data_IF_659814772296
#
_entry.id   IF_659814772296
#
_cell.length_a   1.000
_cell.length_b   1.000
_cell.length_c   1.000
_cell.angle_alpha   90.00
_cell.angle_beta   90.00
_cell.angle_gamma   90.00
#
_symmetry.space_group_name_H-M   'P 1'
#
loop_
_entity.id
_entity.type
_entity.pdbx_description
1 polymer ?
#
# COMPACT_ATOMS: atom_id res chain seq x y z
N UNK A 1 5.48 9.04 26.48
CA UNK A 1 5.80 8.92 25.41
C UNK A 1 4.51 9.03 24.33
N UNK A 2 3.42 8.57 24.84
CA UNK A 2 2.18 8.41 23.82
C UNK A 2 1.68 9.62 23.08
N UNK A 3 2.19 10.74 24.17
CA UNK A 3 1.59 11.90 24.23
C UNK A 3 2.92 12.55 23.04
N UNK A 4 4.12 12.30 22.85
CA UNK A 4 4.90 12.89 22.07
C UNK A 4 4.83 12.28 20.49
N UNK A 5 4.58 11.07 20.62
CA UNK A 5 4.09 10.23 19.50
C UNK A 5 2.66 10.93 18.79
N UNK A 6 1.30 11.11 19.55
CA UNK A 6 0.27 11.91 19.03
C UNK A 6 0.65 13.38 18.51
N UNK A 7 1.52 13.94 19.12
CA UNK A 7 1.62 15.43 18.92
C UNK A 7 2.82 15.53 17.40
N UNK A 8 3.14 14.07 17.23
CA UNK A 8 4.44 14.19 15.71
C UNK A 8 3.20 13.86 14.75
N UNK A 9 2.32 13.07 15.13
CA UNK A 9 1.09 12.93 13.93
C UNK A 9 0.12 13.93 13.48
N UNK A 10 -0.16 14.71 14.65
CA UNK A 10 -1.02 16.04 14.59
C UNK A 10 -0.12 16.50 13.48
N UNK A 11 1.31 17.05 13.92
CA UNK A 11 1.53 18.47 12.95
C UNK A 11 1.88 17.67 12.09
N UNK A 12 2.25 16.28 11.77
CA UNK A 12 2.63 15.66 10.55
C UNK A 12 1.18 15.88 9.28
N UNK A 13 -0.01 15.32 10.08
CA UNK A 13 -1.33 15.96 9.17
C UNK A 13 -1.32 17.37 9.19
N UNK A 14 -1.44 18.54 10.11
CA UNK A 14 -1.38 19.62 9.15
C UNK A 14 -0.28 20.07 8.18
N UNK A 15 0.73 19.96 8.40
CA UNK A 15 2.08 19.74 7.47
C UNK A 15 1.53 19.56 6.27
N UNK A 16 1.22 18.15 5.81
CA UNK A 16 0.57 17.71 4.65
C UNK A 16 -0.79 18.24 4.20
N UNK A 17 -1.68 18.63 5.25
CA UNK A 17 -3.27 19.45 4.72
C UNK A 17 -2.88 20.56 4.34
N UNK A 18 -1.79 21.59 4.70
CA UNK A 18 -1.37 22.68 4.06
C UNK A 18 -0.88 22.51 2.77
N UNK A 19 -0.08 21.78 2.53
CA UNK A 19 0.99 21.71 1.68
C UNK A 19 -0.55 21.25 0.10
N UNK A 20 -1.52 20.25 0.43
CA UNK A 20 -2.70 19.70 -0.15
C UNK A 20 -3.19 21.07 -0.72
N UNK A 21 -3.60 21.74 0.45
CA UNK A 21 -4.66 23.08 0.00
C UNK A 21 -3.71 23.96 -0.85
N UNK A 22 -2.40 24.09 -0.85
CA UNK A 22 -1.69 25.30 -1.46
C UNK A 22 -1.70 24.32 -2.88
N UNK A 23 -2.15 23.05 -3.54
CA UNK A 23 -2.17 22.50 -4.74
C UNK A 23 -0.40 21.95 -4.86
N UNK A 24 -0.04 21.69 -3.64
CA UNK A 24 1.89 21.32 -3.62
C UNK A 24 1.19 19.44 -3.76
N UNK A 25 2.19 19.04 -4.61
CA UNK A 25 1.96 17.51 -4.13
C UNK A 25 3.35 17.16 -3.46
N UNK A 26 2.99 16.52 -1.74
CA UNK A 26 4.39 16.18 -1.16
C UNK A 26 5.18 14.94 -1.84
N UNK A 27 6.58 14.70 -1.88
CA UNK A 27 6.93 13.62 -2.00
C UNK A 27 7.61 13.41 -0.89
N UNK A 28 7.34 11.82 -0.18
CA UNK A 28 7.40 11.35 1.22
C UNK A 28 8.23 10.30 1.05
N UNK A 29 9.69 10.17 1.58
CA UNK A 29 10.25 9.04 1.92
C UNK A 29 10.12 8.21 3.10
N UNK A 30 10.83 7.15 3.29
CA UNK A 30 11.27 6.59 5.00
C UNK A 30 12.87 7.45 5.10
N UNK A 31 13.19 7.94 6.55
CA UNK A 31 14.13 8.37 6.63
C UNK A 31 14.81 7.79 7.69
N UNK A 32 15.60 6.48 7.20
CA UNK A 32 17.08 5.89 7.34
C UNK A 32 17.37 6.61 8.63
N UNK A 33 17.74 7.90 8.65
CA UNK A 33 18.27 8.83 9.79
C UNK A 33 18.40 8.81 11.00
N UNK A 34 16.28 8.63 11.18
CA UNK A 34 16.10 8.82 12.79
C UNK A 34 15.14 7.75 12.80
N UNK A 35 15.09 6.41 12.06
CA UNK A 35 14.63 5.47 12.68
C UNK A 35 15.81 4.45 14.21
N UNK A 36 15.04 5.56 14.92
CA UNK A 36 14.64 4.89 16.40
C UNK A 36 14.72 3.22 16.59
N UNK A 37 14.76 1.99 17.11
CA UNK A 37 14.84 1.06 16.76
C UNK A 37 13.33 0.79 17.58
N UNK A 38 12.67 1.55 17.67
CA UNK A 38 10.92 1.40 18.03
C UNK A 38 9.87 2.06 16.74
N UNK A 39 10.22 2.63 15.74
CA UNK A 39 9.88 2.57 14.51
C UNK A 39 10.49 2.22 13.18
N UNK A 40 10.71 0.87 13.19
CA UNK A 40 11.12 0.00 12.08
C UNK A 40 9.95 -0.06 11.06
N UNK A 41 9.66 1.05 10.62
CA UNK A 41 8.84 1.49 9.12
C UNK A 41 10.04 0.75 8.00
N UNK A 42 10.75 0.04 7.94
CA UNK A 42 11.61 -0.42 6.86
C UNK A 42 11.40 -0.89 5.60
N UNK A 43 9.81 -0.27 5.03
CA UNK A 43 9.34 -0.30 3.60
C UNK A 43 8.19 0.81 3.27
N UNK A 44 8.54 0.99 2.45
CA UNK A 44 7.76 2.23 1.90
C UNK A 44 6.33 2.35 1.91
N UNK A 45 5.79 0.53 1.36
CA UNK A 45 4.46 -0.09 1.14
C UNK A 45 3.64 0.53 2.89
N UNK A 46 4.38 0.33 4.09
CA UNK A 46 3.51 0.63 4.95
C UNK A 46 3.20 2.23 5.77
N UNK A 47 4.62 2.83 5.28
CA UNK A 47 5.04 4.30 5.13
C UNK A 47 3.51 4.93 4.19
N UNK A 48 3.19 4.26 3.00
CA UNK A 48 2.53 4.60 2.45
C UNK A 48 0.58 4.89 2.91
N UNK A 49 0.84 3.58 3.68
CA UNK A 49 -0.56 3.54 4.38
C UNK A 49 -0.91 3.79 5.51
N UNK A 50 -0.11 4.30 6.45
CA UNK A 50 0.30 5.74 7.07
C UNK A 50 -0.43 6.63 6.86
N UNK A 51 0.49 7.37 5.91
CA UNK A 51 0.18 8.45 5.20
C UNK A 51 -0.98 8.71 4.60
N UNK A 52 -1.60 7.67 3.62
CA UNK A 52 -3.07 7.66 3.36
C UNK A 52 -3.95 7.72 4.50
N UNK A 53 -3.69 6.75 5.78
CA UNK A 53 -4.53 7.33 6.75
C UNK A 53 -4.62 8.36 7.16
N UNK A 54 -3.29 8.97 7.60
CA UNK A 54 -2.99 10.38 8.35
C UNK A 54 -3.93 11.21 7.62
N UNK A 55 -4.25 11.54 6.40
CA UNK A 55 -4.85 12.39 5.62
C UNK A 55 -6.11 12.10 4.86
N UNK A 56 -6.58 11.14 5.89
CA UNK A 56 -7.76 10.27 4.91
C UNK A 56 -8.03 10.67 3.72
N UNK A 57 -7.06 9.51 2.75
CA UNK A 57 -7.01 9.47 1.84
C UNK A 57 -8.48 8.59 1.05
N UNK A 58 -9.02 8.83 -0.12
CA UNK A 58 -9.93 8.03 -0.86
C UNK A 58 -9.06 6.76 -1.21
N UNK A 59 -8.01 6.43 -1.94
CA UNK A 59 -7.65 5.72 -2.53
C UNK A 59 -5.91 5.78 -2.13
N UNK A 60 -5.20 4.45 -2.14
CA UNK A 60 -3.89 4.47 -2.04
C UNK A 60 -3.44 3.63 -3.53
N UNK A 61 -2.66 3.88 -4.39
CA UNK A 61 -2.25 2.92 -5.11
C UNK A 61 -0.91 2.70 -4.76
N UNK A 62 -0.65 1.80 -5.02
CA UNK A 62 0.73 0.84 -4.63
C UNK A 62 1.61 0.03 -5.83
N UNK A 63 2.60 0.53 -6.66
CA UNK A 63 2.92 0.22 -7.49
C UNK A 63 4.05 -0.71 -7.43
N UNK A 64 3.82 -1.75 -8.25
CA UNK A 64 4.59 -2.69 -8.06
C UNK A 64 5.66 -3.26 -9.10
N UNK A 65 6.29 -4.49 -9.44
CA UNK A 65 6.95 -5.03 -10.90
C UNK A 65 5.79 -6.33 -10.85
N UNK A 66 4.91 -6.56 -10.07
CA UNK A 66 3.89 -7.57 -10.05
C UNK A 66 2.60 -7.14 -11.24
N UNK A 67 1.85 -7.53 -11.86
CA UNK A 67 0.59 -7.69 -12.50
C UNK A 67 -0.85 -7.21 -11.27
N UNK A 68 -0.62 -7.60 -10.04
CA UNK A 68 -1.44 -7.70 -8.83
C UNK A 68 -1.17 -9.18 -7.93
N UNK A 69 -2.26 -9.30 -7.30
CA UNK A 69 -2.08 -10.73 -6.35
C UNK A 69 -3.14 -11.77 -7.31
N UNK A 70 -1.80 -12.82 -7.84
CA UNK A 70 -2.38 -13.67 -8.36
C UNK A 70 -2.65 -14.83 -7.73
N UNK A 71 -3.73 -15.93 -8.10
CA UNK A 71 -4.18 -16.87 -7.42
C UNK A 71 -3.71 -18.24 -7.23
N UNK A 72 -2.15 -18.18 -7.50
CA UNK A 72 -1.29 -18.67 -7.29
C UNK A 72 0.14 -18.23 -7.79
N UNK A 73 1.01 -19.14 -7.44
CA UNK A 73 2.30 -17.97 -7.22
C UNK A 73 3.05 -18.11 -9.06
N UNK A 74 3.07 -16.89 -9.06
CA UNK A 74 3.55 -16.86 -10.81
C UNK A 74 4.92 -17.37 -11.26
N UNK A 75 5.84 -17.40 -10.49
CA UNK A 75 7.18 -17.90 -10.38
C UNK A 75 7.06 -19.40 -11.17
N UNK A 76 6.00 -20.18 -10.27
CA UNK A 76 5.35 -21.51 -10.42
C UNK A 76 4.60 -21.92 -11.77
N UNK A 77 3.42 -20.70 -11.76
CA UNK A 77 2.49 -20.74 -12.78
C UNK A 77 2.11 -19.56 -13.42
N UNK A 78 3.21 -19.39 -14.46
CA UNK A 78 3.08 -18.21 -15.42
C UNK A 78 2.11 -17.70 -16.04
N UNK A 79 0.65 -18.53 -15.97
CA UNK A 79 -0.85 -18.56 -16.53
C UNK A 79 -1.90 -18.34 -15.56
N UNK A 80 -1.14 -18.10 -14.02
CA UNK A 80 -1.85 -18.08 -13.06
C UNK A 80 -2.70 -16.47 -12.58
N UNK A 81 -3.97 -16.72 -12.81
CA UNK A 81 -5.12 -15.27 -13.02
C UNK A 81 -4.27 -14.53 -12.12
N UNK A 82 -4.62 -13.02 -12.33
CA UNK A 82 -4.70 -12.31 -11.22
C UNK A 82 -6.11 -11.96 -10.51
N UNK A 83 -5.97 -11.86 -9.13
CA UNK A 83 -7.54 -11.78 -8.52
C UNK A 83 -7.40 -10.23 -8.45
N UNK A 84 -8.60 -9.77 -9.31
CA UNK A 84 -8.91 -8.46 -10.04
C UNK A 84 -9.84 -7.62 -8.73
N UNK A 85 -10.07 -8.09 -7.78
CA UNK A 85 -11.36 -7.59 -6.51
C UNK A 85 -11.04 -8.33 -5.22
N UNK A 86 -10.56 -8.05 -4.21
CA UNK A 86 -10.55 -8.53 -3.12
C UNK A 86 -11.80 -7.54 -1.92
N UNK A 87 -12.94 -8.40 -1.83
CA UNK A 87 -14.02 -7.52 -0.76
C UNK A 87 -12.85 -7.38 0.50
N UNK A 88 -12.73 -8.46 0.89
CA UNK A 88 -12.20 -8.74 2.57
C UNK A 88 -10.95 -10.13 2.50
N UNK A 89 -9.60 -9.15 3.36
CA UNK A 89 -8.57 -9.62 3.20
C UNK A 89 -8.94 -11.14 4.33
N UNK A 90 -8.78 -12.03 3.40
CA UNK A 90 -9.36 -13.33 4.05
C UNK A 90 -8.00 -14.42 4.62
N UNK A 91 -8.05 -15.00 5.62
CA UNK A 91 -6.89 -16.72 5.53
C UNK A 91 -6.20 -16.93 4.91
N UNK A 92 -7.31 -16.94 3.60
CA UNK A 92 -6.85 -17.87 2.51
C UNK A 92 -6.15 -17.01 1.08
N UNK A 93 -6.49 -15.19 1.42
CA UNK A 93 -6.50 -14.60 0.68
C UNK A 93 -5.01 -13.95 0.67
N UNK A 94 -4.26 -14.36 2.46
CA UNK A 94 -2.99 -14.05 3.26
C UNK A 94 -1.84 -14.96 2.85
N UNK A 95 -3.05 -16.90 2.78
CA UNK A 95 -1.79 -17.66 2.29
C UNK A 95 -1.46 -17.55 1.09
N UNK A 96 -2.41 -17.28 -0.18
CA UNK A 96 -1.51 -16.64 -1.40
C UNK A 96 -0.64 -15.67 -1.50
N UNK A 97 -0.88 -14.51 -0.88
CA UNK A 97 0.72 -13.59 -0.70
C UNK A 97 1.58 -13.99 0.22
N UNK A 98 1.54 -14.66 0.72
CA UNK A 98 3.14 -15.66 1.05
C UNK A 98 3.48 -16.72 0.26
N UNK A 99 2.60 -17.09 -0.41
CA UNK A 99 3.16 -18.00 -1.44
C UNK A 99 4.34 -17.22 -2.51
N UNK A 100 4.22 -15.96 -2.45
CA UNK A 100 4.89 -15.01 -3.57
C UNK A 100 6.06 -14.20 -3.38
N UNK A 101 6.34 -14.88 -1.92
CA UNK A 101 7.43 -14.49 -1.12
C UNK A 101 8.09 -14.94 -1.25
N UNK A 102 9.71 -14.58 -1.90
CA UNK A 102 10.91 -14.60 -2.41
C UNK A 102 11.80 -14.96 -0.73
N UNK A 103 12.45 -15.95 -0.86
CA UNK A 103 13.38 -16.60 0.65
C UNK A 103 14.62 -15.44 0.80
N UNK A 104 14.41 -13.97 0.06
CA UNK A 104 15.42 -13.07 -0.04
C UNK A 104 14.86 -11.99 -0.54
N UNK A 105 14.26 -10.96 0.08
CA UNK A 105 14.32 -9.32 0.33
C UNK A 105 12.72 -9.34 0.92
N UNK A 106 13.15 -8.49 1.36
CA UNK A 106 12.16 -7.76 2.74
C UNK A 106 10.76 -6.77 2.03
N UNK A 107 10.43 -6.87 0.35
CA UNK A 107 9.95 -6.60 -0.50
C UNK A 107 8.48 -7.29 -1.01
N UNK A 108 8.49 -8.54 -0.02
CA UNK A 108 7.21 -9.47 -0.72
C UNK A 108 6.02 -8.59 -0.70
N UNK A 109 4.71 -9.40 -1.42
CA UNK A 109 3.55 -9.39 -1.89
C UNK A 109 2.71 -8.98 -0.46
N UNK A 110 3.62 -9.52 0.76
CA UNK A 110 3.15 -9.75 2.04
C UNK A 110 3.41 -8.10 2.75
N UNK A 111 4.17 -7.53 2.70
CA UNK A 111 4.23 -6.07 2.82
C UNK A 111 2.97 -5.32 2.08
N UNK A 112 3.37 -5.39 1.12
CA UNK A 112 1.81 -4.87 0.33
C UNK A 112 0.39 -5.25 1.06
N UNK A 113 0.24 -6.21 1.43
CA UNK A 113 -1.18 -6.91 2.31
C UNK A 113 -0.68 -6.44 3.95
N UNK A 114 -0.07 -6.08 4.42
CA UNK A 114 0.50 -5.38 5.60
C UNK A 114 -0.15 -3.97 5.44
N UNK A 115 0.12 -3.34 4.60
CA UNK A 115 -0.27 -1.85 3.70
C UNK A 115 -1.76 -1.71 3.72
N UNK A 116 -2.40 -2.72 3.31
CA UNK A 116 -3.52 -3.01 2.78
C UNK A 116 -4.49 -3.05 3.88
N UNK A 117 -4.08 -4.22 5.43
CA UNK A 117 -4.33 -4.50 6.81
C UNK A 117 -4.47 -2.81 7.30
N UNK A 118 -3.24 -2.14 7.66
CA UNK A 118 -3.30 -0.69 7.89
C UNK A 118 -4.78 -0.23 7.94
N UNK A 119 -5.25 -0.68 6.12
CA UNK A 119 -6.26 0.49 5.96
C UNK A 119 -7.77 -0.20 6.26
N UNK A 120 -7.48 -1.68 6.45
CA UNK A 120 -8.77 -2.22 6.13
C UNK A 120 -9.92 -1.57 7.43
N UNK A 121 -9.34 -0.88 8.43
CA UNK A 121 -10.26 -0.23 9.31
C UNK A 121 -11.06 0.89 8.98
N UNK A 122 -10.85 1.63 7.76
CA UNK A 122 -11.29 2.59 7.20
C UNK A 122 -11.89 2.10 5.35
N UNK A 123 -12.06 3.53 5.28
CA UNK A 123 -12.53 3.34 3.82
C UNK A 123 -11.74 3.48 2.92
N UNK A 124 -10.66 3.27 3.37
CA UNK A 124 -9.62 3.95 2.06
C UNK A 124 -9.73 2.45 1.15
N UNK A 125 -9.77 2.57 -0.17
CA UNK A 125 -9.61 1.79 -1.01
C UNK A 125 -7.78 1.48 -1.47
N UNK A 126 -7.50 0.11 -1.53
CA UNK A 126 -5.85 0.09 -2.09
C UNK A 126 -6.27 -0.79 -3.53
N UNK A 127 -5.36 -0.09 -4.67
CA UNK A 127 -5.02 -0.64 -5.75
C UNK A 127 -3.38 -1.15 -5.68
N UNK A 128 -3.19 -2.68 -6.03
CA UNK A 128 -1.84 -2.38 -6.31
C UNK A 128 -1.39 -3.31 -7.47
N UNK A 129 -1.05 -2.77 -8.52
CA UNK A 129 -0.55 -2.90 -9.78
C UNK A 129 0.75 -2.81 -10.36
N UNK A 130 1.08 -2.93 -11.57
CA UNK A 130 2.62 -2.96 -12.13
C UNK A 130 2.44 -1.85 -12.57
N UNK A 131 3.76 -0.93 -11.57
CA UNK A 131 4.48 0.21 -12.26
C UNK A 131 5.05 0.02 -13.57
N UNK A 132 5.00 -0.82 -14.34
CA UNK A 132 5.92 -0.76 -15.35
C UNK A 132 4.69 -0.11 -16.63
N UNK A 133 3.37 -0.46 -16.17
CA UNK A 133 2.63 -0.73 -17.53
C UNK A 133 2.37 0.66 -17.72
N UNK A 134 2.44 1.29 -18.90
CA UNK A 134 1.60 2.67 -19.33
C UNK A 134 0.03 2.96 -19.08
N UNK A 135 0.22 4.13 -18.85
CA UNK A 135 -1.42 4.59 -18.26
C UNK A 135 -1.81 4.09 -17.06
N UNK A 136 -1.09 3.31 -16.23
CA UNK A 136 -1.31 2.72 -15.37
C UNK A 136 -2.26 3.48 -14.12
N UNK A 137 -1.99 5.04 -13.67
CA UNK A 137 -2.14 5.47 -12.72
C UNK A 137 -3.95 6.16 -13.43
N UNK A 138 -3.79 6.47 -14.85
CA UNK A 138 -4.90 6.78 -15.49
C UNK A 138 -5.83 5.94 -15.74
N UNK A 139 -5.74 4.31 -15.68
CA UNK A 139 -6.32 3.51 -15.66
C UNK A 139 -7.18 3.14 -14.68
N UNK A 140 -6.64 3.35 -13.59
CA UNK A 140 -7.08 2.71 -12.06
C UNK A 140 -7.91 4.21 -12.09
N UNK A 141 -7.42 5.61 -11.94
CA UNK A 141 -8.83 6.34 -11.83
C UNK A 141 -9.98 6.72 -12.68
N UNK A 142 -9.50 6.22 -13.78
CA UNK A 142 -10.82 5.95 -14.74
C UNK A 142 -11.91 4.75 -14.72
N UNK A 143 -11.18 3.95 -13.72
CA UNK A 143 -12.00 2.86 -12.87
C UNK A 143 -11.61 0.99 -13.92
N UNK A 144 -11.43 1.33 -14.20
CA UNK A 144 -10.61 0.05 -15.50
C UNK A 144 -9.96 -0.91 -14.13
N UNK A 145 -10.26 -2.40 -14.90
CA UNK A 145 -9.45 -3.35 -14.14
C UNK A 145 -7.89 -3.42 -14.13
N UNK A 146 -7.50 -2.88 -13.51
CA UNK A 146 -6.07 -3.09 -13.49
C UNK A 146 -5.63 -3.40 -12.32
N UNK A 147 -4.73 -4.06 -11.95
CA UNK A 147 -4.29 -4.65 -10.54
C UNK A 147 -5.20 -5.50 -10.11
N UNK A 148 -5.18 -5.39 -8.85
CA UNK A 148 -5.75 -6.29 -7.61
C UNK A 148 -6.44 -5.12 -6.77
N UNK A 149 -7.53 -4.98 -6.68
CA UNK A 149 -8.62 -3.42 -6.37
C UNK A 149 -8.65 -4.23 -4.38
N UNK A 150 -8.41 -3.81 -3.39
CA UNK A 150 -9.56 -3.96 -2.00
C UNK A 150 -9.51 -3.38 -1.66
N UNK A 151 -11.46 -3.64 -1.97
CA UNK A 151 -12.44 -2.41 -0.88
C UNK A 151 -12.66 -2.28 0.48
N UNK A 152 -11.61 -2.83 1.13
CA UNK A 152 -12.16 -2.28 3.12
C UNK A 152 -13.20 -1.70 3.56
N UNK A 153 -14.07 -3.03 3.02
CA UNK A 153 -15.40 -2.73 3.52
C UNK A 153 -15.73 -3.70 4.73
#
# INVERSE_FOLDING_TARGET
>A
NEDFVSQRSINAKQTLNTLLKMGVVPIINENDSIATQEIKVGDNDQLSAHVANLIDANLLIILTDTEGLHESNPKKNPAAPVIALVKKVTPDILKIATHETSKVGTGGFGTKLAAVKILSKKKIQVVIANGRRENVMLDIMAGKAVGTRFLNR
#
